data_IF_584346748279
#
_entry.id   IF_584346748279
#
_cell.length_a   1.000
_cell.length_b   1.000
_cell.length_c   1.000
_cell.angle_alpha   90.00
_cell.angle_beta   90.00
_cell.angle_gamma   90.00
#
_symmetry.space_group_name_H-M   'P 1'
#
loop_
_entity.id
_entity.type
_entity.pdbx_description
1 polymer ?
#
# COMPACT_ATOMS: atom_id res chain seq x y z
N UNK A 1 45.11 44.14 1.90
CA UNK A 1 44.88 43.07 1.52
C UNK A 1 43.43 43.01 1.12
N UNK A 2 42.54 43.09 2.07
CA UNK A 2 40.62 43.20 1.61
C UNK A 2 40.61 44.20 0.42
N UNK A 3 40.95 45.21 0.15
CA UNK A 3 40.88 45.88 -1.20
C UNK A 3 41.19 45.21 -2.64
N UNK A 4 41.92 44.27 -2.56
CA UNK A 4 42.55 43.53 -3.64
C UNK A 4 41.55 42.53 -3.90
N UNK A 5 40.94 41.79 -2.92
CA UNK A 5 39.94 41.07 -3.27
C UNK A 5 38.81 41.39 -3.78
N UNK A 6 38.30 42.72 -3.21
CA UNK A 6 36.94 43.73 -3.64
C UNK A 6 36.91 43.71 -5.03
N UNK A 7 38.48 44.07 -5.72
CA UNK A 7 38.41 44.96 -7.11
C UNK A 7 38.38 43.33 -7.68
N UNK A 8 38.71 42.14 -7.46
CA UNK A 8 38.62 40.81 -7.94
C UNK A 8 37.42 39.98 -8.63
N UNK A 9 36.54 40.32 -7.37
CA UNK A 9 35.07 40.11 -7.15
C UNK A 9 34.34 40.72 -8.04
N UNK A 10 34.73 41.80 -8.29
CA UNK A 10 33.97 42.39 -9.45
C UNK A 10 34.45 42.72 -10.89
N UNK A 11 35.27 41.67 -11.66
CA UNK A 11 36.23 41.46 -12.82
C UNK A 11 35.14 40.32 -13.26
N UNK A 12 34.92 40.64 -14.67
CA UNK A 12 33.96 39.47 -15.47
C UNK A 12 34.68 37.96 -15.06
N UNK A 13 36.20 37.45 -14.57
CA UNK A 13 36.32 36.64 -14.85
C UNK A 13 36.04 36.02 -12.92
N UNK A 14 36.19 36.74 -11.93
CA UNK A 14 35.51 36.46 -10.83
C UNK A 14 34.22 35.76 -11.10
N UNK A 15 33.18 36.70 -11.71
CA UNK A 15 32.08 36.00 -12.34
C UNK A 15 31.92 34.51 -12.60
N UNK A 16 32.37 34.41 -13.53
CA UNK A 16 32.78 33.20 -14.70
C UNK A 16 33.34 32.35 -13.82
N UNK A 17 34.43 32.31 -13.17
CA UNK A 17 35.08 31.59 -11.85
C UNK A 17 33.73 31.13 -11.13
N UNK A 18 32.76 31.78 -10.32
CA UNK A 18 32.18 31.53 -9.60
C UNK A 18 30.60 30.78 -10.04
N UNK A 19 30.38 31.34 -11.32
CA UNK A 19 29.67 30.26 -12.68
C UNK A 19 30.41 29.11 -12.85
N UNK A 20 31.42 28.71 -13.04
CA UNK A 20 31.94 27.45 -12.99
C UNK A 20 32.46 26.59 -11.99
N UNK A 21 32.38 27.32 -10.56
CA UNK A 21 32.51 26.79 -9.57
C UNK A 21 30.94 26.11 -8.59
N UNK A 22 29.60 27.21 -9.37
CA UNK A 22 28.31 26.87 -8.95
C UNK A 22 27.90 25.87 -9.88
N UNK A 23 28.10 25.66 -10.97
CA UNK A 23 27.84 24.71 -11.71
C UNK A 23 27.87 23.26 -11.36
N UNK A 24 29.09 22.77 -11.08
CA UNK A 24 28.99 21.15 -10.09
C UNK A 24 27.88 20.99 -9.47
N UNK A 25 28.00 22.26 -8.21
CA UNK A 25 27.49 22.06 -7.03
C UNK A 25 25.69 22.33 -7.47
N UNK A 26 25.05 22.77 -8.26
CA UNK A 26 23.71 22.35 -8.68
C UNK A 26 23.47 20.96 -9.83
N UNK A 27 24.74 20.96 -10.20
CA UNK A 27 24.02 19.48 -11.49
C UNK A 27 24.48 18.36 -9.62
N UNK A 28 25.14 18.13 -9.10
CA UNK A 28 25.31 17.56 -7.98
C UNK A 28 24.44 17.45 -7.09
N UNK A 29 24.03 18.54 -5.99
CA UNK A 29 22.59 18.59 -5.90
C UNK A 29 21.48 18.66 -6.44
N UNK A 30 21.28 18.41 -7.75
CA UNK A 30 20.00 18.27 -8.42
C UNK A 30 20.23 16.99 -9.38
N UNK A 31 21.56 15.97 -8.87
CA UNK A 31 21.48 14.61 -9.26
C UNK A 31 20.49 13.43 -9.17
N UNK A 32 20.14 13.58 -8.06
CA UNK A 32 17.99 12.84 -7.95
C UNK A 32 17.09 13.75 -9.08
N UNK A 33 17.33 14.44 -9.36
CA UNK A 33 16.22 15.07 -10.25
C UNK A 33 16.75 14.77 -11.60
N UNK A 34 17.68 14.42 -11.88
CA UNK A 34 18.48 14.15 -13.40
C UNK A 34 18.83 13.00 -13.43
N UNK A 35 18.87 12.31 -12.50
CA UNK A 35 18.95 10.80 -12.60
C UNK A 35 17.57 9.98 -12.52
N UNK A 36 16.57 10.51 -13.03
CA UNK A 36 14.94 9.95 -13.45
C UNK A 36 15.39 8.56 -13.74
N UNK A 37 15.82 7.94 -12.99
CA UNK A 37 16.87 6.44 -13.51
C UNK A 37 15.94 5.42 -12.15
N UNK A 38 15.93 4.24 -13.10
CA UNK A 38 15.53 3.12 -11.77
C UNK A 38 16.43 3.03 -10.97
N UNK A 39 16.80 3.61 -10.37
CA UNK A 39 17.62 3.40 -8.88
C UNK A 39 16.66 3.22 -8.03
N UNK A 40 15.72 4.08 -8.14
CA UNK A 40 14.37 3.61 -6.85
C UNK A 40 13.31 3.26 -7.13
N UNK A 41 13.27 2.28 -8.25
CA UNK A 41 12.38 1.41 -8.65
C UNK A 41 12.66 0.06 -8.34
N UNK A 42 11.83 -0.74 -7.83
CA UNK A 42 11.78 -2.26 -7.44
C UNK A 42 11.38 -2.69 -8.53
N UNK A 43 10.09 -2.17 -9.16
CA UNK A 43 9.08 -3.14 -10.27
C UNK A 43 8.83 -2.04 -10.99
N UNK A 44 8.19 -2.49 -11.72
CA UNK A 44 7.47 -1.44 -13.15
C UNK A 44 6.43 -2.19 -13.23
N UNK A 45 5.20 -1.85 -13.52
CA UNK A 45 3.72 -2.45 -13.55
C UNK A 45 3.14 -1.70 -14.50
N UNK A 46 3.19 -2.49 -15.95
CA UNK A 46 2.88 -1.32 -17.05
C UNK A 46 3.74 -0.41 -17.63
N UNK A 47 2.48 0.97 -17.08
CA UNK A 47 3.67 2.35 -17.44
C UNK A 47 3.96 2.91 -15.64
N UNK A 48 3.59 2.27 -14.88
CA UNK A 48 3.93 2.59 -13.85
C UNK A 48 4.97 2.25 -13.06
N UNK A 49 5.65 2.59 -12.35
CA UNK A 49 7.03 2.51 -11.66
C UNK A 49 6.46 2.71 -10.26
N UNK A 50 7.03 1.78 -9.47
CA UNK A 50 6.84 1.54 -7.99
C UNK A 50 8.21 1.91 -7.35
N UNK A 51 8.15 2.60 -6.04
CA UNK A 51 9.40 3.16 -5.48
C UNK A 51 10.00 2.32 -5.03
N UNK A 52 11.19 1.60 -4.59
CA UNK A 52 11.84 1.13 -3.62
C UNK A 52 11.31 1.51 -2.21
N UNK A 53 11.14 2.57 -1.74
CA UNK A 53 10.72 3.20 -0.26
C UNK A 53 9.14 2.54 -0.52
N UNK A 54 8.18 2.63 -1.47
CA UNK A 54 6.78 1.58 -0.81
C UNK A 54 6.53 0.70 -0.41
N UNK A 55 8.20 -0.19 -0.29
CA UNK A 55 7.71 -1.59 -0.22
C UNK A 55 8.71 -1.83 0.79
N UNK A 56 10.09 -1.17 1.20
CA UNK A 56 10.42 -0.86 2.43
C UNK A 56 8.97 -0.20 3.53
N UNK A 57 8.31 0.75 2.76
CA UNK A 57 6.93 1.01 3.85
C UNK A 57 5.92 0.13 4.14
N UNK A 58 5.88 -0.88 3.10
CA UNK A 58 4.92 -2.24 3.10
C UNK A 58 5.66 -3.10 3.96
N UNK A 59 6.92 -3.21 3.79
CA UNK A 59 7.40 -4.55 5.23
C UNK A 59 7.57 -3.91 5.92
N UNK A 60 7.58 -2.68 6.70
CA UNK A 60 7.49 -1.93 8.50
C UNK A 60 6.20 -2.65 8.06
N UNK A 61 5.05 -2.32 7.80
CA UNK A 61 4.15 -1.99 8.21
C UNK A 61 3.54 -3.47 8.11
N UNK A 62 3.86 -4.39 7.79
CA UNK A 62 3.45 -5.86 7.73
C UNK A 62 4.18 -6.93 8.36
N UNK A 63 5.34 -6.81 8.55
CA UNK A 63 6.40 -7.68 9.23
C UNK A 63 6.13 -7.58 10.92
N UNK A 64 6.49 -8.33 11.25
CA UNK A 64 6.13 -8.47 12.88
C UNK A 64 8.03 -8.76 13.63
N UNK A 65 7.93 -7.87 14.55
CA UNK A 65 9.12 -7.74 15.00
C UNK A 65 9.91 -8.60 15.13
N UNK A 66 9.42 -9.87 15.59
CA UNK A 66 10.10 -11.21 15.73
C UNK A 66 10.38 -12.18 14.38
N UNK A 67 10.00 -11.43 13.43
CA UNK A 67 10.31 -12.02 12.24
C UNK A 67 11.84 -11.95 11.29
N UNK A 68 12.39 -12.88 11.53
CA UNK A 68 13.66 -12.55 10.67
C UNK A 68 12.90 -12.54 9.27
N UNK A 69 14.17 -11.67 9.09
CA UNK A 69 14.15 -10.74 7.70
C UNK A 69 15.21 -11.36 6.66
N UNK A 70 14.78 -13.42 6.54
CA UNK A 70 15.99 -13.85 5.50
C UNK A 70 15.66 -13.80 4.17
N UNK A 71 15.94 -14.06 2.95
CA UNK A 71 15.45 -13.87 1.59
C UNK A 71 14.45 -14.26 0.95
N UNK A 72 13.69 -15.35 1.59
CA UNK A 72 12.81 -16.35 1.78
C UNK A 72 11.62 -15.47 1.89
N UNK A 73 11.72 -14.58 3.31
CA UNK A 73 10.51 -13.49 3.80
C UNK A 73 10.73 -12.12 2.74
N UNK A 74 12.17 -11.69 2.26
CA UNK A 74 11.66 -10.71 1.54
C UNK A 74 10.99 -10.94 0.20
N UNK A 75 11.19 -12.17 -0.30
CA UNK A 75 10.77 -12.60 -1.97
C UNK A 75 9.29 -13.04 -1.62
N UNK A 76 9.03 -13.33 -0.70
CA UNK A 76 7.20 -13.52 -0.21
C UNK A 76 7.08 -11.86 0.29
N UNK A 77 7.39 -11.39 0.86
CA UNK A 77 6.52 -9.96 0.84
C UNK A 77 6.79 -9.39 -0.09
N UNK A 78 7.72 -9.12 -1.12
CA UNK A 78 7.59 -8.56 -2.63
C UNK A 78 6.64 -9.26 -3.42
N UNK A 79 6.39 -10.35 -3.42
CA UNK A 79 5.44 -10.95 -4.66
C UNK A 79 4.07 -10.59 -4.45
N UNK A 80 3.83 -10.48 -3.11
CA UNK A 80 2.36 -9.84 -2.03
C UNK A 80 2.17 -8.72 -2.24
N UNK A 81 3.22 -8.03 -2.49
CA UNK A 81 3.78 -6.19 -2.72
C UNK A 81 3.32 -6.42 -4.14
N UNK A 82 3.28 -6.93 -4.88
CA UNK A 82 3.79 -6.72 -6.39
C UNK A 82 1.93 -7.20 -6.97
N UNK A 83 1.56 -8.43 -6.08
CA UNK A 83 -0.05 -8.72 -6.57
C UNK A 83 -0.85 -7.51 -5.92
N UNK A 84 -0.16 -6.52 -4.97
CA UNK A 84 -1.17 -5.86 -4.57
C UNK A 84 -0.95 -4.65 -5.06
N UNK A 85 0.06 -4.59 -5.74
CA UNK A 85 -0.04 -3.23 -7.06
C UNK A 85 -0.35 -3.11 -8.44
N UNK A 86 -0.65 -4.79 -8.87
CA UNK A 86 -1.01 -5.37 -10.03
C UNK A 86 -2.59 -5.01 -10.12
N UNK A 87 -3.43 -5.73 -8.92
CA UNK A 87 -5.05 -5.29 -8.28
C UNK A 87 -5.17 -3.79 -7.98
N UNK A 88 -4.36 -3.04 -7.31
CA UNK A 88 -4.63 -1.16 -7.42
C UNK A 88 -4.58 -0.67 -8.99
N UNK A 89 -3.45 -1.16 -9.64
CA UNK A 89 -3.47 -0.79 -10.84
C UNK A 89 -4.95 -1.44 -11.65
N UNK A 90 -5.38 -1.87 -11.75
CA UNK A 90 -6.66 -2.56 -12.56
C UNK A 90 -7.89 -1.56 -11.69
N UNK A 91 -7.88 -1.79 -10.47
CA UNK A 91 -8.86 -0.77 -10.38
C UNK A 91 -8.75 1.03 -10.91
N UNK A 92 -7.70 0.85 -11.04
CA UNK A 92 -7.36 2.44 -11.52
C UNK A 92 -7.87 2.04 -13.20
N UNK A 93 -7.72 1.16 -13.74
CA UNK A 93 -7.97 0.86 -15.15
C UNK A 93 -9.33 0.77 -15.72
N UNK A 94 -10.02 -0.09 -14.47
CA UNK A 94 -11.39 -0.06 -14.33
C UNK A 94 -12.25 1.14 -14.10
N UNK A 95 -11.66 2.21 -13.57
CA UNK A 95 -11.97 3.50 -12.98
C UNK A 95 -13.12 2.74 -11.96
N UNK A 96 -12.66 2.18 -10.91
CA UNK A 96 -13.49 1.84 -9.62
C UNK A 96 -13.44 2.89 -8.68
N UNK A 97 -14.46 3.26 -8.47
CA UNK A 97 -14.76 4.31 -7.65
C UNK A 97 -15.59 4.20 -6.47
N UNK A 98 -15.12 4.51 -5.44
CA UNK A 98 -16.17 4.74 -4.07
C UNK A 98 -16.29 6.03 -3.48
N UNK A 99 -17.57 6.16 -3.64
CA UNK A 99 -17.76 7.48 -2.92
C UNK A 99 -17.75 7.85 -1.22
N UNK A 100 -17.58 8.56 -0.90
CA UNK A 100 -17.26 8.74 0.61
C UNK A 100 -18.78 8.83 1.34
N UNK A 101 -20.13 8.91 0.57
CA UNK A 101 -20.91 8.92 1.38
C UNK A 101 -21.37 7.08 1.21
N UNK A 102 -20.75 6.00 0.46
CA UNK A 102 -20.83 4.98 0.25
C UNK A 102 -20.02 3.90 1.45
N UNK A 103 -18.19 4.97 1.42
CA UNK A 103 -18.02 4.13 2.32
C UNK A 103 -18.60 4.47 3.77
N UNK A 104 -19.02 5.50 4.51
CA UNK A 104 -19.27 6.06 5.29
C UNK A 104 -20.62 5.05 6.01
N UNK A 105 -21.57 4.43 4.15
CA UNK A 105 -22.84 3.75 5.16
C UNK A 105 -22.25 2.13 5.26
N UNK A 106 -21.52 1.94 4.32
CA UNK A 106 -20.87 0.94 4.77
C UNK A 106 -19.95 0.48 6.27
N UNK A 107 -19.40 1.89 6.32
CA UNK A 107 -18.63 1.67 7.99
C UNK A 107 -20.18 1.90 9.03
N UNK A 108 -20.72 2.46 8.76
CA UNK A 108 -22.02 2.47 9.69
C UNK A 108 -22.69 1.16 9.24
N UNK A 109 -22.76 0.45 8.73
CA UNK A 109 -23.28 -0.93 8.87
C UNK A 109 -22.78 -2.14 8.98
N UNK A 110 -21.27 -2.03 9.88
CA UNK A 110 -20.51 -2.96 10.51
C UNK A 110 -21.03 -3.49 11.80
N UNK A 111 -21.21 -4.22 11.68
CA UNK A 111 -21.80 -4.79 13.37
C UNK A 111 -20.73 -4.92 14.22
N UNK A 112 -19.65 -4.44 13.75
CA UNK A 112 -18.67 -4.34 15.18
C UNK A 112 -18.89 -3.36 15.24
N UNK A 113 -19.29 -2.25 15.39
CA UNK A 113 -19.72 -0.76 15.58
C UNK A 113 -21.23 -0.64 15.70
N UNK A 114 -22.43 -1.53 15.84
CA UNK A 114 -23.57 -1.97 16.59
C UNK A 114 -23.66 -1.76 17.92
N UNK A 115 -24.79 -0.84 18.47
CA UNK A 115 -25.43 -1.06 19.95
C UNK A 115 -26.64 -0.90 19.40
N UNK A 116 -27.21 -1.67 20.13
CA UNK A 116 -28.89 -1.44 19.98
C UNK A 116 -29.45 -1.44 18.50
N UNK A 117 -28.88 -2.61 17.73
CA UNK A 117 -29.29 -2.48 16.19
C UNK A 117 -29.03 -1.01 15.61
N UNK A 118 -28.14 0.02 15.92
CA UNK A 118 -27.94 1.04 15.15
C UNK A 118 -25.90 1.52 15.08
N UNK A 119 -25.71 1.96 14.33
CA UNK A 119 -24.46 2.47 14.36
C UNK A 119 -24.41 3.32 15.69
N UNK A 120 -22.87 2.73 16.42
CA UNK A 120 -22.49 3.62 17.57
C UNK A 120 -20.80 4.22 17.17
N UNK A 121 -21.15 5.46 17.21
CA UNK A 121 -19.72 6.44 17.08
C UNK A 121 -18.97 5.78 18.29
N UNK A 122 -19.14 5.65 19.55
CA UNK A 122 -18.51 4.62 21.08
C UNK A 122 -17.70 3.70 20.51
N UNK A 123 -18.28 2.80 19.79
CA UNK A 123 -18.03 1.51 19.45
C UNK A 123 -16.68 1.23 18.73
N UNK A 124 -17.75 2.53 17.20
CA UNK A 124 -16.04 2.95 16.41
C UNK A 124 -14.75 3.42 16.82
N UNK A 125 -14.37 4.37 17.79
CA UNK A 125 -14.08 5.16 18.75
C UNK A 125 -12.97 3.85 19.27
N UNK A 126 -13.76 3.08 19.99
CA UNK A 126 -13.25 2.01 20.66
C UNK A 126 -12.26 1.10 20.21
N UNK A 127 -13.26 1.07 19.06
CA UNK A 127 -12.83 0.02 18.23
C UNK A 127 -11.32 0.37 17.56
N UNK A 128 -11.32 1.54 17.34
CA UNK A 128 -9.99 2.09 16.64
C UNK A 128 -8.74 2.03 17.91
N UNK A 129 -9.05 2.51 19.07
CA UNK A 129 -8.15 2.97 20.00
C UNK A 129 -7.37 1.47 20.35
N UNK A 130 -8.87 0.50 20.41
CA UNK A 130 -8.00 -1.01 20.66
C UNK A 130 -7.19 -1.67 19.76
N UNK A 131 -7.40 -1.10 18.36
CA UNK A 131 -6.46 -1.48 17.57
C UNK A 131 -5.35 -0.76 17.54
N UNK A 132 -5.18 0.52 18.31
CA UNK A 132 -4.23 1.12 17.54
C UNK A 132 -4.12 2.34 16.06
N UNK A 133 -5.07 1.90 15.98
CA UNK A 133 -5.33 2.50 14.30
C UNK A 133 -5.88 4.39 14.38
N UNK A 134 -6.16 4.83 13.63
CA UNK A 134 -6.57 6.19 13.35
C UNK A 134 -7.67 6.32 12.74
N UNK A 135 -8.72 7.02 12.39
CA UNK A 135 -9.74 6.91 11.42
C UNK A 135 -9.43 7.10 9.79
N UNK A 136 -8.64 7.46 9.81
CA UNK A 136 -8.29 8.47 8.42
C UNK A 136 -7.45 7.11 7.53
N UNK A 137 -6.38 6.05 8.20
CA UNK A 137 -5.81 5.12 8.20
C UNK A 137 -6.69 3.89 7.84
N UNK A 138 -7.80 3.60 8.86
CA UNK A 138 -8.93 2.76 8.60
C UNK A 138 -9.43 2.64 7.81
N UNK A 139 -10.08 4.24 7.40
CA UNK A 139 -11.07 4.31 6.06
C UNK A 139 -10.57 4.20 5.17
N UNK A 140 -9.29 4.69 4.94
CA UNK A 140 -8.26 4.28 3.58
C UNK A 140 -7.98 3.07 3.33
N UNK A 141 -8.09 2.20 4.34
CA UNK A 141 -7.57 0.37 4.24
C UNK A 141 -8.86 -0.21 3.62
N UNK A 142 -10.30 0.59 4.17
CA UNK A 142 -11.40 0.10 4.19
C UNK A 142 -11.94 -0.09 2.77
N UNK A 143 -11.43 1.02 2.38
CA UNK A 143 -11.94 1.72 0.95
C UNK A 143 -11.01 0.77 0.04
N UNK A 144 -9.87 0.73 0.33
CA UNK A 144 -9.02 -0.10 -0.69
C UNK A 144 -9.66 -1.62 -0.50
N UNK A 145 -10.09 -2.00 0.26
CA UNK A 145 -10.20 -3.62 0.26
C UNK A 145 -11.98 -3.67 -0.18
N UNK A 146 -12.93 -2.73 -0.20
CA UNK A 146 -14.33 -2.62 -0.47
C UNK A 146 -13.75 -2.66 -2.13
N UNK A 147 -13.03 -1.91 -2.94
CA UNK A 147 -12.54 -1.48 -4.36
C UNK A 147 -11.90 -2.95 -5.01
N UNK A 148 -11.19 -3.81 -4.06
CA UNK A 148 -10.61 -5.02 -4.30
C UNK A 148 -11.56 -5.92 -4.35
N UNK A 149 -12.93 -5.66 -3.48
CA UNK A 149 -13.40 -6.98 -3.89
C UNK A 149 -14.77 -6.48 -4.81
N UNK A 150 -14.96 -5.18 -5.44
CA UNK A 150 -15.72 -4.73 -6.06
C UNK A 150 -15.29 -5.23 -7.54
N UNK A 151 -14.04 -5.30 -7.56
CA UNK A 151 -13.54 -5.75 -8.86
C UNK A 151 -13.26 -6.94 -8.96
N UNK A 152 -13.04 -8.17 -8.17
CA UNK A 152 -13.08 -9.37 -7.82
C UNK A 152 -14.37 -9.45 -8.40
N UNK A 153 -15.42 -9.50 -7.60
CA UNK A 153 -16.76 -9.73 -7.87
C UNK A 153 -17.29 -9.32 -9.55
N UNK A 154 -16.90 -8.29 -9.85
CA UNK A 154 -16.57 -7.76 -11.57
C UNK A 154 -16.12 -8.83 -12.72
N UNK A 155 -15.24 -9.34 -11.95
CA UNK A 155 -14.57 -10.09 -12.65
C UNK A 155 -14.91 -12.08 -12.92
N UNK A 156 -15.29 -11.72 -11.86
CA UNK A 156 -15.51 -13.37 -11.01
C UNK A 156 -17.36 -13.15 -11.08
N UNK A 157 -18.37 -11.94 -11.42
CA UNK A 157 -19.72 -11.75 -12.08
C UNK A 157 -19.94 -12.72 -13.32
N UNK A 158 -20.52 -13.57 -12.98
CA UNK A 158 -20.87 -14.72 -14.37
C UNK A 158 -20.56 -16.02 -13.95
N UNK A 159 -19.50 -16.58 -13.26
CA UNK A 159 -19.29 -17.36 -13.03
C UNK A 159 -20.03 -17.91 -11.84
N UNK A 160 -20.96 -19.14 -12.30
CA UNK A 160 -21.85 -19.68 -11.60
C UNK A 160 -21.18 -20.96 -11.66
N UNK A 161 -20.87 -21.57 -10.03
CA UNK A 161 -19.97 -22.39 -9.63
C UNK A 161 -21.20 -23.80 -9.82
N UNK A 162 -21.27 -24.76 -10.73
CA UNK A 162 -22.11 -25.95 -10.48
C UNK A 162 -22.65 -26.12 -9.20
N UNK A 163 -23.89 -26.35 -9.33
CA UNK A 163 -24.28 -26.93 -7.62
C UNK A 163 -23.77 -27.77 -7.16
N UNK A 164 -23.37 -29.09 -8.05
CA UNK A 164 -22.46 -30.28 -7.50
C UNK A 164 -21.06 -29.69 -6.73
N UNK A 165 -20.47 -28.86 -7.39
CA UNK A 165 -19.12 -28.09 -6.55
C UNK A 165 -19.74 -27.46 -5.00
N UNK A 166 -20.64 -26.78 -5.28
CA UNK A 166 -21.28 -25.87 -3.97
C UNK A 166 -21.77 -26.86 -2.97
N UNK A 167 -22.16 -27.77 -3.33
CA UNK A 167 -22.28 -29.33 -2.46
C UNK A 167 -21.28 -29.38 -1.75
N UNK A 168 -20.15 -30.12 -2.29
CA UNK A 168 -18.94 -31.00 -2.18
C UNK A 168 -18.43 -29.78 -1.21
N UNK A 169 -18.34 -28.56 -1.75
CA UNK A 169 -17.69 -27.68 -0.50
C UNK A 169 -18.05 -27.45 0.90
N UNK A 170 -19.69 -27.53 0.69
CA UNK A 170 -20.52 -27.51 1.79
C UNK A 170 -20.54 -28.55 2.41
N UNK A 171 -20.64 -29.78 2.00
CA UNK A 171 -20.26 -31.00 3.28
C UNK A 171 -19.02 -31.36 3.59
N UNK A 172 -18.01 -30.78 3.13
CA UNK A 172 -16.87 -30.63 3.31
C UNK A 172 -16.07 -29.76 4.35
N UNK A 173 -17.01 -28.28 4.78
CA UNK A 173 -17.16 -27.79 5.42
C UNK A 173 -17.76 -28.14 6.67
N UNK A 174 -19.06 -28.66 6.36
CA UNK A 174 -19.71 -29.11 7.75
C UNK A 174 -19.61 -30.20 8.08
N UNK A 175 -18.67 -31.47 7.37
CA UNK A 175 -18.57 -32.59 7.68
C UNK A 175 -18.48 -32.52 9.82
N UNK A 176 -19.07 -33.54 9.94
CA UNK A 176 -19.23 -34.20 11.30
C UNK A 176 -18.36 -35.20 11.50
N UNK A 177 -17.44 -35.68 12.15
CA UNK A 177 -16.74 -36.99 12.42
C UNK A 177 -16.79 -37.41 13.73
N UNK A 178 -17.08 -38.64 14.11
CA UNK A 178 -17.15 -39.23 15.36
C UNK A 178 -15.62 -39.88 15.45
N UNK A 179 -14.71 -39.73 16.33
CA UNK A 179 -13.58 -40.50 16.26
C UNK A 179 -13.58 -41.15 17.70
N UNK A 180 -13.07 -42.44 17.37
CA UNK A 180 -13.23 -43.37 18.93
C UNK A 180 -11.31 -43.82 18.86
N UNK A 181 -10.96 -42.86 19.57
CA UNK A 181 -9.60 -42.80 20.28
C UNK A 181 -9.08 -44.48 21.43
N UNK A 182 -8.54 -45.34 20.48
CA UNK A 182 -7.96 -46.32 21.15
C UNK A 182 -6.64 -46.22 21.78
N UNK A 183 -6.31 -45.65 23.04
CA UNK A 183 -5.27 -45.91 23.45
C UNK A 183 -4.45 -47.98 24.00
N UNK A 184 -3.38 -47.68 22.83
CA UNK A 184 -2.93 -48.86 23.27
C UNK A 184 -1.98 -49.15 24.48
#
# INVERSE_FOLDING_TARGET
>A
MLGKIRKFSSTIFAKIFLFLVAIPFVFWGMGDLFSGGSQNTIVKIGKEKIATQDFIEYINRYSSPEEKMDSSFVEKMLSNFIGLKIVENEIKNFNIVLSDKSLSQMIKNEKAFEKNNSFSRTEYEKFLITNNLNAVFFEKNMASQIKRELLFDFVSGGIIPPNFIVNINFDKINQKRNVEIIKL
#
